data_IF_579883254114
#
_entry.id   IF_579883254114
#
_cell.length_a   1.000
_cell.length_b   1.000
_cell.length_c   1.000
_cell.angle_alpha   90.00
_cell.angle_beta   90.00
_cell.angle_gamma   90.00
#
_symmetry.space_group_name_H-M   'P 1'
#
loop_
_entity.id
_entity.type
_entity.pdbx_description
1 polymer ?
#
# COMPACT_ATOMS: atom_id res chain seq x y z
N UNK A 1 0.61 -8.55 6.52
CA UNK A 1 0.26 -7.73 7.48
C UNK A 1 -0.38 -6.84 7.29
N UNK A 2 -1.92 -6.44 8.16
CA UNK A 2 -2.82 -5.70 8.18
C UNK A 2 -2.63 -4.21 8.91
N UNK A 3 -2.25 -3.42 7.93
CA UNK A 3 -2.32 -2.25 8.62
C UNK A 3 -3.41 -1.40 9.42
N UNK A 4 -3.45 -0.73 10.55
CA UNK A 4 -4.59 -0.18 10.98
C UNK A 4 -5.15 0.53 10.19
N UNK A 5 -6.77 1.04 10.31
CA UNK A 5 -7.47 1.85 9.78
C UNK A 5 -7.48 3.11 10.24
N UNK A 6 -6.95 3.77 8.71
CA UNK A 6 -6.77 5.10 9.18
C UNK A 6 -7.98 5.85 9.49
N UNK A 7 -8.25 6.87 10.16
CA UNK A 7 -9.57 7.61 9.77
C UNK A 7 -9.49 9.05 9.04
N UNK A 8 -10.58 8.51 7.88
CA UNK A 8 -10.83 10.17 7.46
C UNK A 8 -11.58 11.14 7.75
N UNK A 9 -12.09 12.08 7.86
CA UNK A 9 -13.22 13.26 7.29
C UNK A 9 -13.26 13.54 6.10
N UNK A 10 -15.03 13.76 5.61
CA UNK A 10 -15.16 14.48 4.43
C UNK A 10 -16.41 15.36 4.94
N UNK A 11 -16.08 16.38 4.72
CA UNK A 11 -17.17 17.68 5.40
C UNK A 11 -17.64 17.08 6.96
N UNK A 12 -18.56 17.11 7.11
CA UNK A 12 -19.18 16.93 8.38
C UNK A 12 -18.54 15.05 9.15
N UNK A 13 -18.71 14.53 8.50
CA UNK A 13 -19.14 12.91 8.20
C UNK A 13 -17.64 12.33 8.63
N UNK A 14 -17.21 11.78 9.91
CA UNK A 14 -16.37 11.05 10.15
C UNK A 14 -16.18 9.48 9.33
N UNK A 15 -15.57 9.07 9.16
CA UNK A 15 -14.83 8.33 8.05
C UNK A 15 -13.61 7.32 8.70
N UNK A 16 -13.25 6.59 7.65
CA UNK A 16 -12.00 5.28 7.08
C UNK A 16 -11.66 5.72 5.89
N UNK A 17 -10.26 5.38 5.89
CA UNK A 17 -9.94 5.28 4.91
C UNK A 17 -9.94 3.54 4.65
N UNK A 18 -10.03 3.26 3.07
CA UNK A 18 -9.77 2.08 2.53
C UNK A 18 -8.70 0.94 3.26
N UNK A 19 -9.34 -0.09 3.57
CA UNK A 19 -7.98 -0.55 4.57
C UNK A 19 -7.22 -1.31 3.19
N UNK A 20 -5.78 -1.60 3.42
CA UNK A 20 -4.90 -2.30 2.48
C UNK A 20 -4.38 -3.17 3.10
N UNK A 21 -3.60 -4.80 2.69
CA UNK A 21 -3.07 -5.60 3.11
C UNK A 21 -1.84 -4.93 2.48
N UNK A 22 -0.69 -5.20 3.83
CA UNK A 22 0.49 -4.91 3.38
C UNK A 22 1.18 -6.45 3.23
N UNK A 23 1.78 -6.38 2.07
CA UNK A 23 3.09 -7.68 1.52
C UNK A 23 4.45 -7.31 1.33
N UNK A 24 5.19 -7.78 2.04
CA UNK A 24 6.42 -8.22 1.79
C UNK A 24 7.32 -8.84 1.06
N UNK A 25 7.65 -9.25 0.16
CA UNK A 25 7.77 -10.70 -0.87
C UNK A 25 9.82 -10.62 -0.70
N UNK A 26 10.18 -11.54 -1.00
CA UNK A 26 11.49 -11.92 -1.12
C UNK A 26 11.68 -12.44 -2.62
N UNK A 27 12.56 -11.52 -3.55
CA UNK A 27 12.94 -12.18 -4.53
C UNK A 27 14.70 -13.16 -4.56
N UNK A 28 14.30 -13.86 -5.59
CA UNK A 28 15.08 -14.83 -5.81
C UNK A 28 16.47 -14.46 -6.34
N UNK A 29 18.03 -14.64 -6.32
CA UNK A 29 19.34 -14.00 -6.84
C UNK A 29 19.22 -13.40 -8.05
N UNK A 30 19.11 -12.28 -8.46
CA UNK A 30 19.28 -11.86 -9.95
C UNK A 30 17.58 -11.42 -10.28
N UNK A 31 16.72 -11.10 -9.60
CA UNK A 31 15.23 -10.89 -9.50
C UNK A 31 15.23 -9.32 -9.57
N UNK A 32 14.89 -8.56 -10.22
CA UNK A 32 14.57 -7.11 -10.12
C UNK A 32 13.19 -7.48 -10.37
N UNK A 33 12.26 -6.09 -10.15
CA UNK A 33 11.55 -5.58 -9.95
C UNK A 33 11.34 -4.14 -10.77
N UNK A 34 10.89 -4.00 -11.93
CA UNK A 34 11.57 -2.60 -12.93
C UNK A 34 10.23 -1.81 -12.72
N UNK A 35 9.95 -0.78 -11.79
CA UNK A 35 8.94 -0.21 -11.36
C UNK A 35 8.64 1.36 -12.44
N UNK A 36 9.95 1.56 -13.21
CA UNK A 36 9.64 2.86 -13.87
C UNK A 36 10.44 2.21 -15.49
N UNK A 37 10.51 2.66 -16.44
CA UNK A 37 11.24 2.43 -17.64
C UNK A 37 11.93 3.34 -18.03
N UNK A 38 12.93 3.09 -18.97
CA UNK A 38 14.48 4.38 -18.85
C UNK A 38 13.45 5.27 -20.26
N UNK A 39 13.60 6.84 -19.98
CA UNK A 39 12.89 7.55 -20.97
C UNK A 39 12.98 7.29 -22.17
#
# INVERSE_FOLDING_TARGET
MNPPRRTRRVGKFSGKRSQVKKAIVRLAEGDKIQLFPES
#
